data_IF_017715971996
#
_entry.id   IF_017715971996
#
_cell.length_a   1.000
_cell.length_b   1.000
_cell.length_c   1.000
_cell.angle_alpha   90.00
_cell.angle_beta   90.00
_cell.angle_gamma   90.00
#
_symmetry.space_group_name_H-M   'P 1'
#
loop_
_entity.id
_entity.type
_entity.pdbx_description
1 polymer ?
#
# COMPACT_ATOMS: atom_id res chain seq x y z
N UNK A 1 -13.68 15.04 -28.97
CA UNK A 1 -13.33 14.54 -27.72
C UNK A 1 -12.45 13.38 -28.37
N UNK A 2 -10.79 13.36 -29.19
CA UNK A 2 -10.27 12.03 -29.48
C UNK A 2 -9.51 12.20 -29.20
N UNK A 3 -8.96 10.97 -28.24
CA UNK A 3 -8.23 9.98 -27.41
C UNK A 3 -7.01 9.65 -28.28
N UNK A 4 -5.92 10.42 -28.82
CA UNK A 4 -4.41 9.45 -29.32
C UNK A 4 -3.95 8.67 -28.72
N UNK A 5 -3.62 7.26 -29.11
CA UNK A 5 -2.91 6.60 -28.33
C UNK A 5 -1.48 6.67 -29.06
N UNK A 6 -0.48 7.24 -28.71
CA UNK A 6 0.82 7.07 -29.01
C UNK A 6 1.38 5.52 -28.63
N UNK A 7 2.01 4.71 -29.36
CA UNK A 7 2.60 3.45 -29.14
C UNK A 7 3.64 3.91 -29.48
N UNK A 8 4.92 4.26 -28.16
CA UNK A 8 6.13 3.55 -28.73
C UNK A 8 6.53 2.32 -28.79
N UNK A 9 6.83 2.13 -29.68
CA UNK A 9 7.85 0.63 -30.00
C UNK A 9 9.26 1.43 -29.47
N UNK A 10 9.70 0.66 -27.98
CA UNK A 10 11.66 0.60 -27.94
C UNK A 10 11.96 -0.98 -28.06
N UNK A 11 12.69 -0.69 -28.97
CA UNK A 11 13.33 -1.73 -29.76
C UNK A 11 14.74 -1.82 -29.03
N UNK A 12 14.58 -3.19 -27.83
CA UNK A 12 15.69 -3.63 -27.05
C UNK A 12 16.06 -5.07 -27.25
N UNK A 13 16.77 -4.55 -28.53
CA UNK A 13 18.07 -5.87 -29.27
C UNK A 13 19.16 -5.99 -27.12
N UNK A 14 19.42 -7.01 -26.97
CA UNK A 14 20.18 -7.56 -26.43
C UNK A 14 20.24 -7.93 -24.86
N UNK A 15 20.32 -9.60 -24.63
CA UNK A 15 21.45 -10.19 -23.87
C UNK A 15 19.89 -10.13 -22.34
N UNK A 16 19.67 -11.54 -22.70
CA UNK A 16 18.87 -12.47 -21.76
C UNK A 16 20.14 -12.99 -20.71
N UNK A 17 20.67 -12.14 -19.72
CA UNK A 17 20.85 -12.75 -18.22
C UNK A 17 19.64 -12.99 -17.37
N UNK A 18 18.79 -14.12 -17.52
CA UNK A 18 17.93 -14.00 -16.05
C UNK A 18 18.97 -15.15 -15.21
N UNK A 19 18.94 -14.15 -14.24
CA UNK A 19 19.03 -13.85 -12.84
C UNK A 19 18.30 -15.16 -12.35
N UNK A 20 18.25 -15.95 -12.62
CA UNK A 20 17.98 -17.56 -11.96
C UNK A 20 17.74 -17.00 -10.77
N UNK A 21 16.56 -16.56 -9.73
CA UNK A 21 16.36 -17.06 -8.21
C UNK A 21 16.94 -18.45 -8.24
N UNK A 22 18.09 -18.59 -7.49
CA UNK A 22 18.14 -19.91 -7.20
C UNK A 22 17.18 -20.07 -5.72
N UNK A 23 16.32 -21.13 -5.63
CA UNK A 23 15.88 -21.29 -4.24
C UNK A 23 16.96 -22.08 -3.70
N UNK A 24 16.85 -21.91 -2.59
CA UNK A 24 18.00 -22.09 -1.95
C UNK A 24 17.15 -23.29 -0.96
N UNK A 25 16.98 -24.26 -1.59
CA UNK A 25 16.58 -25.69 -0.89
C UNK A 25 17.79 -26.56 -0.35
N UNK A 26 17.57 -25.52 0.75
CA UNK A 26 18.16 -26.24 2.36
C UNK A 26 17.93 -27.02 2.74
N UNK A 27 18.09 -28.73 2.19
CA UNK A 27 17.81 -29.79 2.90
C UNK A 27 17.13 -29.75 4.83
N UNK A 28 15.80 -29.39 4.93
CA UNK A 28 15.81 -29.64 6.25
C UNK A 28 16.67 -31.07 6.85
N UNK A 29 18.10 -30.75 7.91
CA UNK A 29 18.16 -31.23 9.06
C UNK A 29 17.41 -32.60 9.24
N UNK A 30 17.70 -33.81 9.28
CA UNK A 30 16.87 -34.96 10.13
C UNK A 30 16.66 -34.33 11.50
N UNK A 31 15.68 -33.73 11.46
CA UNK A 31 14.92 -33.44 12.99
C UNK A 31 13.74 -34.69 13.26
N UNK A 32 13.60 -35.69 14.31
CA UNK A 32 13.07 -36.44 14.41
C UNK A 32 11.53 -37.06 13.63
N UNK A 33 11.37 -37.54 12.86
CA UNK A 33 9.88 -37.53 12.85
C UNK A 33 8.86 -37.57 13.82
N UNK A 34 8.31 -35.82 13.81
CA UNK A 34 7.29 -35.67 14.89
C UNK A 34 5.77 -36.46 13.85
N UNK A 35 5.44 -37.27 14.85
CA UNK A 35 4.23 -38.08 14.59
C UNK A 35 2.85 -37.27 14.36
N UNK A 36 2.30 -37.63 13.35
CA UNK A 36 1.55 -36.42 13.16
C UNK A 36 -0.07 -36.58 14.03
N UNK A 37 -0.75 -35.41 14.80
CA UNK A 37 -1.38 -35.73 15.86
C UNK A 37 -2.54 -37.06 15.34
N UNK A 38 -2.95 -37.03 16.11
CA UNK A 38 -4.29 -37.87 16.72
C UNK A 38 -5.37 -37.23 16.76
N UNK A 39 -6.43 -37.49 15.47
CA UNK A 39 -7.74 -36.91 15.33
C UNK A 39 -8.19 -35.70 16.43
N UNK A 40 -9.19 -35.49 16.49
CA UNK A 40 -9.74 -34.17 17.65
C UNK A 40 -9.94 -34.44 19.14
N UNK A 41 -9.52 -33.46 19.22
CA UNK A 41 -9.35 -33.65 21.19
C UNK A 41 -10.31 -32.82 21.84
N UNK A 42 -10.20 -33.44 23.33
CA UNK A 42 -11.05 -32.25 23.62
C UNK A 42 -10.02 -31.36 24.64
N UNK A 43 -10.65 -29.80 24.22
CA UNK A 43 -10.32 -29.11 24.75
C UNK A 43 -10.05 -28.77 26.41
N UNK A 44 -8.95 -29.14 26.80
CA UNK A 44 -8.57 -29.29 28.49
C UNK A 44 -7.93 -27.78 28.72
N UNK A 45 -7.82 -27.99 29.84
CA UNK A 45 -7.01 -26.76 30.49
C UNK A 45 -5.48 -26.44 30.58
N UNK A 46 -5.27 -27.80 30.08
CA UNK A 46 -3.52 -27.67 30.05
C UNK A 46 -3.45 -27.91 28.50
N UNK A 47 -4.45 -28.03 27.53
CA UNK A 47 -4.37 -27.63 25.88
C UNK A 47 -4.37 -26.24 25.49
N UNK A 48 -5.34 -25.27 26.63
CA UNK A 48 -5.02 -24.19 26.37
C UNK A 48 -4.23 -23.34 26.87
N UNK A 49 -3.71 -24.22 27.74
CA UNK A 49 -2.05 -23.55 28.30
C UNK A 49 -0.91 -23.65 27.40
N UNK A 50 -1.36 -24.80 26.42
CA UNK A 50 -0.12 -25.08 25.50
C UNK A 50 -0.19 -24.09 24.31
N UNK A 51 -1.54 -24.14 23.94
CA UNK A 51 -1.79 -23.20 22.75
C UNK A 51 -1.43 -21.77 22.95
N UNK A 52 -1.57 -21.01 24.17
CA UNK A 52 -1.19 -19.96 24.25
C UNK A 52 0.25 -19.79 24.26
N UNK A 53 1.38 -20.65 24.79
CA UNK A 53 2.61 -20.52 24.66
C UNK A 53 2.78 -20.79 23.41
N UNK A 54 2.10 -21.80 22.30
CA UNK A 54 2.18 -21.85 20.72
C UNK A 54 1.94 -20.24 19.97
N UNK A 55 1.17 -19.80 20.19
CA UNK A 55 0.64 -18.78 19.57
C UNK A 55 1.92 -17.48 20.38
N UNK A 56 2.04 -17.78 21.30
CA UNK A 56 3.24 -16.33 21.86
C UNK A 56 4.63 -17.03 21.01
N UNK A 57 4.75 -18.02 20.94
CA UNK A 57 6.17 -18.37 19.53
C UNK A 57 6.02 -17.88 18.51
N UNK A 58 5.02 -18.50 17.66
CA UNK A 58 4.70 -17.85 16.07
C UNK A 58 5.53 -16.58 15.53
N UNK A 59 5.45 -15.66 16.17
CA UNK A 59 6.01 -14.50 15.79
C UNK A 59 7.62 -13.94 15.23
N UNK A 60 7.94 -15.31 16.60
CA UNK A 60 9.77 -15.17 16.60
C UNK A 60 9.98 -15.95 15.10
N UNK A 61 9.20 -16.82 14.40
CA UNK A 61 9.03 -17.16 13.16
C UNK A 61 8.20 -16.64 12.30
N UNK A 62 8.30 -15.63 12.29
CA UNK A 62 7.18 -14.40 11.60
C UNK A 62 5.86 -14.97 10.75
N UNK A 63 5.29 -16.37 11.49
CA UNK A 63 4.30 -16.95 11.54
C UNK A 63 2.95 -15.66 12.15
N UNK A 64 1.98 -16.68 11.79
CA UNK A 64 0.32 -16.58 12.58
C UNK A 64 -0.55 -17.40 12.35
N UNK A 65 -1.53 -17.26 13.54
CA UNK A 65 -2.49 -18.44 13.21
C UNK A 65 -3.68 -18.07 12.39
N UNK A 66 -4.01 -18.32 10.74
CA UNK A 66 -4.82 -17.99 10.39
C UNK A 66 -6.41 -17.55 11.19
N UNK A 67 -6.36 -18.92 11.64
CA UNK A 67 -7.65 -19.25 12.47
C UNK A 67 -8.57 -18.33 13.37
N UNK A 68 -6.73 -17.58 14.36
CA UNK A 68 -7.41 -16.89 15.30
C UNK A 68 -7.72 -14.95 14.47
N UNK A 69 -7.55 -14.85 13.29
CA UNK A 69 -7.96 -13.83 12.24
C UNK A 69 -8.41 -13.96 11.32
N UNK A 70 -9.44 -15.17 10.70
CA UNK A 70 -10.17 -15.91 10.00
C UNK A 70 -11.32 -14.85 9.88
N UNK A 71 -12.37 -14.50 10.42
CA UNK A 71 -13.32 -13.64 9.96
C UNK A 71 -12.81 -12.19 10.28
N UNK A 72 -11.91 -11.80 10.28
CA UNK A 72 -11.58 -10.56 9.91
C UNK A 72 -10.71 -10.58 8.53
N UNK A 73 -10.15 -11.27 8.36
CA UNK A 73 -9.21 -11.63 7.17
C UNK A 73 -9.99 -12.44 6.10
N UNK A 74 -11.14 -13.10 5.71
CA UNK A 74 -11.85 -13.86 4.69
C UNK A 74 -13.41 -13.28 4.94
N UNK A 75 -13.82 -12.05 5.24
CA UNK A 75 -15.00 -11.89 5.11
C UNK A 75 -16.17 -12.07 3.97
N UNK A 76 -17.00 -12.76 4.16
CA UNK A 76 -17.94 -12.53 3.00
C UNK A 76 -18.62 -12.06 1.89
N UNK A 77 -18.32 -10.90 2.45
CA UNK A 77 -18.47 -9.61 1.57
C UNK A 77 -17.19 -8.54 1.39
N UNK A 78 -16.60 -8.04 0.62
CA UNK A 78 -15.40 -6.78 0.63
C UNK A 78 -16.20 -5.96 1.79
N UNK A 79 -15.14 -5.51 3.00
CA UNK A 79 -15.58 -4.87 4.11
C UNK A 79 -14.38 -3.44 3.93
N UNK A 80 -14.48 -2.30 3.13
CA UNK A 80 -13.63 -1.39 3.08
C UNK A 80 -13.75 -0.43 4.27
N UNK A 81 -12.98 0.07 4.83
CA UNK A 81 -12.73 1.18 5.71
C UNK A 81 -12.94 2.22 5.14
N UNK A 82 -12.59 2.74 3.95
CA UNK A 82 -12.82 3.98 3.59
C UNK A 82 -14.27 4.21 3.42
N UNK A 83 -15.03 5.83 3.49
CA UNK A 83 -16.14 6.09 3.53
C UNK A 83 -16.31 6.88 2.18
N UNK A 84 -17.68 6.51 1.19
CA UNK A 84 -17.90 7.94 0.85
C UNK A 84 -17.34 9.40 1.39
N UNK A 85 -16.57 10.45 0.04
CA UNK A 85 -16.36 11.60 0.94
C UNK A 85 -16.14 12.40 0.07
N UNK A 86 -16.74 13.77 -0.56
CA UNK A 86 -16.43 14.49 -1.22
C UNK A 86 -15.51 15.83 -1.01
N UNK A 87 -14.33 16.18 -1.46
CA UNK A 87 -13.31 17.22 -1.52
C UNK A 87 -14.00 17.94 -2.70
N UNK A 88 -15.04 19.07 -1.67
CA UNK A 88 -15.68 20.48 -2.30
C UNK A 88 -14.79 21.28 -2.98
N UNK A 89 -14.31 21.66 -4.37
CA UNK A 89 -13.11 22.47 -4.46
C UNK A 89 -13.42 23.69 -4.14
N UNK A 90 -14.37 24.66 -3.98
CA UNK A 90 -14.86 25.59 -3.26
C UNK A 90 -14.16 25.87 -1.74
N UNK A 91 -13.62 24.14 -1.12
CA UNK A 91 -12.92 24.20 0.41
C UNK A 91 -11.59 24.04 0.54
N UNK A 92 -11.11 23.47 -0.93
CA UNK A 92 -9.97 22.60 -1.14
C UNK A 92 -9.21 24.15 -1.82
N UNK A 93 -9.66 24.42 -3.01
CA UNK A 93 -8.94 25.55 -3.54
C UNK A 93 -8.18 26.57 -2.52
N UNK A 94 -8.71 27.69 -1.82
CA UNK A 94 -8.36 28.32 -0.87
C UNK A 94 -7.41 27.86 0.10
N UNK A 95 -7.26 26.12 0.41
CA UNK A 95 -6.22 25.99 1.31
C UNK A 95 -4.93 25.95 0.46
N UNK A 96 -4.99 25.07 -0.95
CA UNK A 96 -4.07 25.05 -2.05
C UNK A 96 -3.66 26.22 -2.39
N UNK A 97 -4.39 27.46 -2.53
CA UNK A 97 -3.51 28.94 -2.55
C UNK A 97 -2.73 29.58 -1.42
N UNK A 98 -3.19 29.02 -0.16
CA UNK A 98 -2.79 29.45 0.90
C UNK A 98 -1.51 28.91 1.39
N UNK A 99 -1.18 27.53 0.81
CA UNK A 99 -0.17 26.59 1.23
C UNK A 99 0.92 27.55 0.09
N UNK A 100 0.39 28.18 -1.32
CA UNK A 100 1.52 28.97 -2.01
C UNK A 100 2.75 29.87 -1.77
N UNK A 101 1.43 30.77 -0.51
CA UNK A 101 1.93 31.81 0.20
C UNK A 101 3.07 31.26 1.50
N UNK A 102 2.55 30.43 2.09
CA UNK A 102 3.30 29.96 3.28
C UNK A 102 4.48 29.14 3.15
N UNK A 103 4.39 28.41 2.03
CA UNK A 103 5.36 26.90 1.83
C UNK A 103 5.97 27.26 0.29
N UNK A 104 6.95 27.71 0.58
CA UNK A 104 8.36 28.08 -0.63
C UNK A 104 8.25 26.36 -1.82
N UNK A 105 8.14 26.41 -3.30
CA UNK A 105 8.56 25.02 -3.35
C UNK A 105 10.09 24.75 -3.57
N UNK A 106 10.94 25.10 -2.77
CA UNK A 106 11.88 24.72 -2.45
C UNK A 106 11.71 23.66 -0.47
N UNK A 107 10.91 24.46 -0.20
CA UNK A 107 10.91 23.57 1.38
C UNK A 107 10.12 22.71 1.05
N UNK A 108 8.75 22.53 -0.02
CA UNK A 108 8.18 21.39 -0.16
C UNK A 108 8.53 20.72 -1.07
N UNK A 109 9.34 20.63 -1.51
CA UNK A 109 10.03 20.14 -3.00
C UNK A 109 9.14 19.48 -3.98
N UNK A 110 7.73 19.15 -3.85
CA UNK A 110 6.10 19.19 -4.05
C UNK A 110 5.51 19.45 -3.34
N UNK A 111 4.81 21.39 -3.71
CA UNK A 111 3.67 21.73 -3.04
C UNK A 111 2.72 21.08 -3.36
N UNK A 112 1.99 19.77 -2.56
CA UNK A 112 1.04 19.07 -2.68
C UNK A 112 -0.03 18.89 -1.80
N UNK A 113 -1.31 19.38 -1.70
CA UNK A 113 -1.88 19.05 -0.75
C UNK A 113 -2.89 17.41 -0.97
N UNK A 114 -2.63 16.42 -0.46
CA UNK A 114 -3.17 14.99 -0.37
C UNK A 114 -4.31 15.13 0.32
N UNK A 115 -5.33 14.00 -0.25
CA UNK A 115 -6.74 13.83 0.20
C UNK A 115 -6.55 12.68 0.91
N UNK A 116 -7.16 12.97 2.41
CA UNK A 116 -7.23 12.10 3.06
C UNK A 116 -8.63 11.18 3.54
N UNK A 117 -8.83 9.84 3.43
CA UNK A 117 -10.63 9.83 3.69
C UNK A 117 -10.58 9.63 4.73
N UNK A 118 -11.78 10.43 5.44
CA UNK A 118 -11.80 9.94 6.87
C UNK A 118 -12.26 8.60 7.30
N UNK A 119 -12.86 8.07 6.66
CA UNK A 119 -12.86 6.01 7.40
C UNK A 119 -11.59 5.81 7.37
N UNK A 120 -10.27 5.88 7.05
CA UNK A 120 -9.12 5.54 6.80
C UNK A 120 -8.15 5.90 8.00
N UNK A 121 -7.11 5.34 8.44
CA UNK A 121 -6.15 6.13 9.62
C UNK A 121 -5.71 6.81 9.08
N UNK A 122 -4.93 7.99 9.73
CA UNK A 122 -4.84 9.47 9.51
C UNK A 122 -3.42 9.38 8.77
N UNK A 123 -2.12 8.36 9.22
CA UNK A 123 -0.90 8.01 9.19
C UNK A 123 -1.06 7.35 7.71
N UNK A 124 -2.28 6.90 7.02
CA UNK A 124 -2.33 6.43 5.76
C UNK A 124 -2.61 7.22 4.49
N UNK A 125 -1.49 7.87 4.15
CA UNK A 125 -1.47 8.73 2.66
C UNK A 125 -2.59 8.12 1.77
N UNK A 126 -3.99 8.11 2.06
CA UNK A 126 -4.79 7.41 0.94
C UNK A 126 -5.74 7.95 0.82
N UNK A 127 -6.54 8.10 -0.35
CA UNK A 127 -7.86 9.13 -0.69
C UNK A 127 -8.65 7.97 -0.89
N UNK A 128 -8.72 6.60 -0.95
CA UNK A 128 -9.14 5.25 -1.24
C UNK A 128 -8.04 4.22 -0.86
N UNK A 129 -8.01 3.50 -0.14
CA UNK A 129 -7.43 1.93 0.17
C UNK A 129 -6.30 2.07 -0.82
N UNK A 130 -6.65 1.48 -2.06
CA UNK A 130 -5.05 1.61 -2.85
C UNK A 130 -4.65 3.32 -3.43
N UNK A 131 -6.01 4.05 -3.65
CA UNK A 131 -5.62 5.09 -4.50
C UNK A 131 -5.25 6.08 -3.43
N UNK A 132 -4.08 6.94 -4.07
CA UNK A 132 -3.25 8.38 -3.52
C UNK A 132 -4.22 9.03 -4.47
N UNK A 133 -4.30 10.20 -4.32
CA UNK A 133 -4.96 11.00 -4.42
C UNK A 133 -4.40 12.95 -4.21
N UNK A 134 -4.06 13.80 -5.00
CA UNK A 134 -3.66 14.90 -4.38
C UNK A 134 -3.67 16.10 -5.58
N UNK A 135 -3.42 17.38 -4.84
CA UNK A 135 -3.26 18.62 -5.64
C UNK A 135 -2.13 19.26 -5.63
N UNK A 136 -1.48 19.30 -6.68
CA UNK A 136 -0.11 20.28 -6.74
C UNK A 136 -0.22 21.63 -7.10
N UNK A 137 -0.05 22.54 -6.60
CA UNK A 137 0.38 24.00 -6.49
C UNK A 137 1.72 24.30 -7.33
N UNK A 138 2.21 24.66 -8.43
CA UNK A 138 3.21 25.21 -8.95
C UNK A 138 2.60 26.81 -9.16
N UNK A 139 3.48 28.07 -8.87
CA UNK A 139 3.36 29.19 -9.09
C UNK A 139 4.11 29.53 -10.28
N UNK A 140 3.32 30.89 -10.79
CA UNK A 140 4.55 31.53 -11.95
C UNK A 140 6.18 31.43 -11.44
N UNK A 141 7.00 30.72 -12.80
CA UNK A 141 8.18 30.87 -12.11
C UNK A 141 8.93 29.75 -11.75
N UNK A 142 7.70 29.10 -10.47
CA UNK A 142 8.55 27.42 -10.29
C UNK A 142 8.72 26.11 -11.30
N UNK A 143 9.82 25.62 -11.16
CA UNK A 143 9.70 24.36 -11.92
C UNK A 143 9.64 22.94 -10.90
N UNK A 144 8.89 22.20 -11.48
CA UNK A 144 8.45 21.25 -10.12
C UNK A 144 9.72 20.14 -10.76
N UNK A 145 10.47 19.84 -10.42
CA UNK A 145 12.16 18.75 -10.81
C UNK A 145 10.99 17.23 -11.04
N UNK A 146 12.01 17.02 -12.08
CA UNK A 146 11.97 15.72 -12.43
C UNK A 146 12.07 13.98 -11.17
N UNK A 147 10.91 13.39 -11.60
CA UNK A 147 11.49 12.67 -10.52
C UNK A 147 10.87 11.14 -11.40
N UNK A 148 11.43 9.89 -10.59
CA UNK A 148 10.97 8.58 -10.57
C UNK A 148 10.22 8.08 -9.32
N UNK A 149 9.17 7.29 -9.52
CA UNK A 149 8.23 6.45 -8.59
C UNK A 149 7.81 5.48 -9.42
N UNK A 150 7.69 3.95 -8.37
CA UNK A 150 6.94 3.14 -8.86
C UNK A 150 5.48 2.85 -9.33
N UNK A 151 4.58 3.74 -8.58
CA UNK A 151 3.09 3.98 -8.75
C UNK A 151 3.08 4.44 -10.02
N UNK A 152 1.84 4.48 -10.82
CA UNK A 152 1.51 4.82 -11.97
C UNK A 152 0.81 6.38 -11.60
N UNK A 153 1.03 7.41 -12.41
CA UNK A 153 0.56 8.54 -12.29
C UNK A 153 -0.28 9.15 -13.01
N UNK A 154 -1.80 9.59 -12.77
CA UNK A 154 -2.26 10.65 -13.44
C UNK A 154 -2.38 12.01 -13.22
N UNK A 155 -1.97 12.85 -14.24
CA UNK A 155 -2.18 14.59 -13.61
C UNK A 155 -3.32 15.12 -15.14
N UNK A 156 -4.09 15.89 -14.16
CA UNK A 156 -5.21 16.59 -14.68
C UNK A 156 -4.71 18.16 -14.51
N UNK A 157 -4.65 19.00 -15.29
CA UNK A 157 -4.76 20.74 -14.93
C UNK A 157 -6.20 20.93 -14.55
N UNK A 158 -6.36 21.57 -13.38
CA UNK A 158 -7.32 22.00 -12.95
C UNK A 158 -7.84 23.66 -13.13
N UNK A 159 -6.58 24.33 -13.40
CA UNK A 159 -6.61 25.89 -13.38
C UNK A 159 -4.69 25.69 -14.05
N UNK A 160 -4.59 26.67 -15.08
CA UNK A 160 -3.76 27.43 -15.55
C UNK A 160 -3.17 26.74 -16.50
N UNK A 161 -2.43 26.60 -17.37
CA UNK A 161 -1.52 25.75 -18.76
C UNK A 161 -0.68 24.85 -18.77
#
# INVERSE_FOLDING_TARGET
>A
MTVTRSRARADVGGDDERGGIEMITQSPAKEGAVSAPKGPREVTAELKAEREKFYADLPKYQLGALWNVLDDALTPEPRTRSVPYLWKWSEVRPRVMRAGELVTAKEAERRVLYFLNPGLPPEKISAVGTLYAGIQLILPGEIARTHHHTPAATRFIIEGE
#
